data_IF_779769652737
#
_entry.id   IF_779769652737
#
_cell.length_a   1.000
_cell.length_b   1.000
_cell.length_c   1.000
_cell.angle_alpha   90.00
_cell.angle_beta   90.00
_cell.angle_gamma   90.00
#
_symmetry.space_group_name_H-M   'P 1'
#
loop_
_entity.id
_entity.type
_entity.pdbx_description
1 polymer ?
#
# COMPACT_ATOMS: atom_id res chain seq x y z
N UNK A 1 -68.41 9.13 8.37
CA UNK A 1 -67.39 8.03 8.79
C UNK A 1 -66.20 8.52 8.53
N UNK A 2 -65.48 8.44 10.04
CA UNK A 2 -64.21 9.55 10.07
C UNK A 2 -62.72 8.58 9.79
N UNK A 3 -61.80 8.98 9.54
CA UNK A 3 -60.36 7.86 9.28
C UNK A 3 -59.95 7.38 10.87
N UNK A 4 -59.92 6.13 11.02
CA UNK A 4 -60.41 5.38 11.81
C UNK A 4 -58.93 5.78 13.15
N UNK A 5 -57.58 6.23 11.89
CA UNK A 5 -56.70 6.66 12.78
C UNK A 5 -56.35 8.01 13.25
N UNK A 6 -56.86 9.28 12.06
CA UNK A 6 -56.83 10.57 12.66
C UNK A 6 -58.09 10.89 13.43
N UNK A 7 -59.38 10.54 13.23
CA UNK A 7 -60.49 11.10 13.52
C UNK A 7 -61.02 12.08 12.90
N UNK A 8 -59.88 13.08 12.44
CA UNK A 8 -60.11 14.25 11.83
C UNK A 8 -60.77 14.65 10.10
N UNK A 9 -60.15 13.71 9.76
CA UNK A 9 -60.60 13.89 7.95
C UNK A 9 -61.31 12.45 7.53
N UNK A 10 -61.81 12.68 6.56
CA UNK A 10 -62.88 11.68 5.80
C UNK A 10 -62.07 10.91 4.87
N UNK A 11 -62.71 9.02 5.34
CA UNK A 11 -61.63 8.04 4.70
C UNK A 11 -61.63 7.98 3.31
N UNK A 12 -60.32 8.34 2.54
CA UNK A 12 -60.50 7.90 1.21
C UNK A 12 -60.31 6.60 0.54
N UNK A 13 -59.30 5.33 1.38
CA UNK A 13 -59.19 4.17 1.09
C UNK A 13 -59.61 3.22 2.11
N UNK A 14 -59.62 1.72 2.34
CA UNK A 14 -59.74 1.11 2.40
C UNK A 14 -58.69 -0.36 2.82
N UNK A 15 -58.23 -0.47 3.93
CA UNK A 15 -56.78 -1.44 4.05
C UNK A 15 -57.40 -2.78 3.74
N UNK A 16 -56.55 -3.80 2.84
CA UNK A 16 -57.23 -4.76 2.30
C UNK A 16 -56.66 -5.99 3.46
N UNK A 17 -56.15 -5.43 4.73
CA UNK A 17 -55.58 -6.56 5.41
C UNK A 17 -56.46 -6.59 6.33
N UNK A 18 -57.05 -5.44 6.83
CA UNK A 18 -57.44 -5.09 8.31
C UNK A 18 -58.95 -4.17 7.85
N UNK A 19 -59.61 -4.28 6.93
CA UNK A 19 -60.44 -3.68 6.55
C UNK A 19 -61.14 -1.67 6.92
N UNK A 20 -60.03 -1.46 7.74
CA UNK A 20 -60.26 0.07 8.09
C UNK A 20 -59.84 1.12 7.36
N UNK A 21 -60.46 1.99 7.66
CA UNK A 21 -60.64 3.11 6.67
C UNK A 21 -59.71 4.31 7.14
N UNK A 22 -58.69 4.89 6.03
CA UNK A 22 -57.90 5.46 6.18
C UNK A 22 -57.88 7.15 5.41
N UNK A 23 -57.30 8.05 5.39
CA UNK A 23 -57.50 9.33 4.75
C UNK A 23 -56.06 9.27 4.25
N UNK A 24 -54.64 9.11 3.83
CA UNK A 24 -53.58 9.48 3.41
C UNK A 24 -52.81 8.57 3.68
N UNK A 25 -51.76 8.59 3.37
CA UNK A 25 -50.52 7.96 3.01
C UNK A 25 -49.87 7.86 4.71
N UNK A 26 -49.99 8.81 5.15
CA UNK A 26 -49.37 9.34 6.92
C UNK A 26 -50.47 8.64 7.83
N UNK A 27 -51.68 8.50 8.01
CA UNK A 27 -52.21 7.79 8.26
C UNK A 27 -52.49 5.82 8.45
N UNK A 28 -51.96 5.82 7.17
CA UNK A 28 -51.78 3.88 6.90
C UNK A 28 -50.10 3.75 7.36
N UNK A 29 -48.81 4.70 7.92
CA UNK A 29 -48.15 4.37 8.47
C UNK A 29 -47.80 4.52 9.66
N UNK A 30 -48.89 5.31 10.45
CA UNK A 30 -49.21 5.79 11.91
C UNK A 30 -48.82 4.30 12.77
N UNK A 31 -48.62 4.79 13.86
CA UNK A 31 -48.41 3.79 15.13
C UNK A 31 -49.47 2.92 15.31
N UNK A 32 -50.72 3.18 14.91
CA UNK A 32 -51.98 2.33 15.12
C UNK A 32 -51.72 1.27 13.95
N UNK A 33 -51.76 1.80 12.84
CA UNK A 33 -51.43 0.83 11.70
C UNK A 33 -50.48 0.02 11.27
N UNK A 34 -49.24 0.18 12.18
CA UNK A 34 -47.76 0.22 11.76
C UNK A 34 -47.86 -1.34 11.09
N UNK A 35 -48.43 -2.64 11.45
CA UNK A 35 -48.25 -3.80 11.45
C UNK A 35 -48.77 -4.46 10.17
N UNK A 36 -49.70 -3.55 9.82
CA UNK A 36 -50.20 -3.84 8.15
C UNK A 36 -49.21 -3.33 7.42
N UNK A 37 -49.09 -2.12 7.76
CA UNK A 37 -48.41 -1.08 6.41
C UNK A 37 -47.27 -2.02 6.56
N UNK A 38 -46.04 -2.50 8.12
CA UNK A 38 -44.97 -3.13 7.72
C UNK A 38 -45.10 -4.36 6.81
N UNK A 39 -45.91 -5.33 7.42
CA UNK A 39 -46.68 -6.47 6.58
C UNK A 39 -46.57 -6.08 5.06
N UNK A 40 -47.35 -4.93 4.60
CA UNK A 40 -47.23 -4.75 3.25
C UNK A 40 -46.13 -4.74 2.60
N UNK A 41 -45.00 -3.63 2.96
CA UNK A 41 -43.94 -3.05 2.75
C UNK A 41 -42.55 -4.11 2.74
N UNK A 42 -42.65 -5.27 3.93
CA UNK A 42 -42.20 -6.70 3.92
C UNK A 42 -42.51 -7.24 2.57
N UNK A 43 -43.85 -7.31 2.46
CA UNK A 43 -44.50 -8.72 1.22
C UNK A 43 -43.58 -8.03 -0.16
N UNK A 44 -44.06 -6.94 -0.36
CA UNK A 44 -43.05 -5.93 -1.52
C UNK A 44 -41.81 -5.79 -1.46
N UNK A 45 -41.06 -5.84 -0.48
CA UNK A 45 -39.85 -5.94 -0.38
C UNK A 45 -39.21 -7.79 -0.62
N UNK A 46 -39.72 -8.65 0.16
CA UNK A 46 -39.28 -9.78 -0.49
C UNK A 46 -39.90 -9.95 -1.97
N UNK A 47 -40.84 -9.99 -2.70
CA UNK A 47 -40.96 -9.81 -3.61
C UNK A 47 -40.11 -9.11 -4.79
N UNK A 48 -39.75 -8.03 -4.22
CA UNK A 48 -38.48 -7.14 -5.47
C UNK A 48 -37.40 -8.24 -5.06
N UNK A 49 -37.06 -8.85 -3.73
CA UNK A 49 -35.94 -9.77 -3.75
C UNK A 49 -36.09 -11.25 -4.14
N UNK A 50 -37.34 -11.48 -4.05
CA UNK A 50 -37.47 -12.70 -5.55
C UNK A 50 -37.61 -12.34 -6.91
N UNK A 51 -38.09 -11.19 -7.42
CA UNK A 51 -38.01 -11.40 -8.38
C UNK A 51 -36.24 -10.64 -9.54
N UNK A 52 -35.31 -10.03 -8.32
CA UNK A 52 -33.60 -9.96 -8.19
C UNK A 52 -33.30 -11.35 -8.14
N UNK A 53 -33.72 -12.48 -7.15
CA UNK A 53 -32.99 -13.56 -6.85
C UNK A 53 -33.24 -14.55 -7.79
N UNK A 54 -32.87 -14.35 -9.21
CA UNK A 54 -32.12 -15.18 -10.48
C UNK A 54 -30.62 -14.88 -10.18
N UNK A 55 -30.15 -14.82 -8.77
CA UNK A 55 -28.85 -15.11 -8.38
C UNK A 55 -28.58 -17.02 -8.77
N UNK A 56 -27.66 -17.08 -9.47
CA UNK A 56 -27.66 -18.15 -9.78
C UNK A 56 -26.42 -19.23 -9.13
N UNK A 57 -26.62 -19.36 -8.18
CA UNK A 57 -25.91 -19.99 -6.99
C UNK A 57 -26.04 -19.78 -5.79
N UNK A 58 -26.74 -20.68 -5.04
CA UNK A 58 -27.72 -20.32 -3.30
C UNK A 58 -26.06 -20.53 -2.70
N UNK A 59 -24.92 -21.39 -3.38
CA UNK A 59 -23.79 -21.19 -2.61
C UNK A 59 -22.85 -19.98 -2.43
N UNK A 60 -23.29 -18.66 -2.91
CA UNK A 60 -22.44 -17.70 -2.99
C UNK A 60 -23.21 -16.79 -1.87
N UNK A 61 -24.47 -16.96 -1.28
CA UNK A 61 -25.16 -16.53 -0.17
C UNK A 61 -25.09 -17.12 1.33
N UNK A 62 -24.48 -18.95 1.07
CA UNK A 62 -24.38 -19.56 2.07
C UNK A 62 -22.81 -19.03 2.31
N UNK A 63 -21.99 -19.15 1.35
CA UNK A 63 -20.15 -18.69 1.65
C UNK A 63 -20.15 -17.00 2.43
N UNK A 64 -21.55 -16.09 2.00
CA UNK A 64 -21.17 -15.03 2.65
C UNK A 64 -21.49 -15.16 4.47
N UNK A 65 -22.73 -15.73 4.75
CA UNK A 65 -23.33 -16.29 5.66
C UNK A 65 -22.28 -16.54 6.75
N UNK A 66 -21.57 -17.29 6.03
CA UNK A 66 -20.15 -18.11 7.46
C UNK A 66 -19.61 -17.33 6.97
N UNK A 67 -19.25 -16.46 5.95
CA UNK A 67 -17.76 -15.53 6.38
C UNK A 67 -17.97 -14.74 7.66
N UNK A 68 -19.65 -14.24 7.84
CA UNK A 68 -20.16 -13.19 8.60
C UNK A 68 -19.80 -13.85 10.20
N UNK A 69 -20.22 -15.29 9.95
CA UNK A 69 -20.37 -16.00 11.60
C UNK A 69 -19.02 -16.50 11.65
N UNK A 70 -18.16 -16.47 10.77
CA UNK A 70 -16.77 -16.59 11.19
C UNK A 70 -15.87 -14.92 11.48
N UNK A 71 -16.56 -14.35 11.40
CA UNK A 71 -15.82 -12.71 12.12
C UNK A 71 -16.51 -12.30 13.35
N UNK A 72 -17.81 -12.43 13.50
CA UNK A 72 -18.55 -12.71 14.88
C UNK A 72 -17.77 -13.84 15.52
N UNK A 73 -17.18 -14.71 15.83
CA UNK A 73 -16.29 -15.75 16.23
C UNK A 73 -15.05 -15.45 16.82
N UNK A 74 -14.56 -13.79 15.93
CA UNK A 74 -12.85 -13.97 15.59
C UNK A 74 -12.68 -12.63 16.60
N UNK A 75 -14.15 -12.25 16.93
CA UNK A 75 -13.92 -10.59 17.73
C UNK A 75 -13.86 -11.42 19.50
N UNK A 76 -13.60 -12.76 19.47
CA UNK A 76 -13.79 -12.83 21.09
C UNK A 76 -12.41 -13.69 21.45
N UNK A 77 -11.35 -13.43 20.64
CA UNK A 77 -10.22 -13.95 20.90
C UNK A 77 -8.77 -13.10 20.59
N UNK A 78 -8.47 -12.60 21.32
CA UNK A 78 -7.11 -11.49 21.57
C UNK A 78 -6.51 -12.15 22.75
N UNK A 79 -4.88 -11.92 22.24
CA UNK A 79 -3.75 -12.33 23.27
C UNK A 79 -2.72 -13.53 23.08
N UNK A 80 -2.05 -13.69 22.42
CA UNK A 80 -0.99 -15.05 22.77
C UNK A 80 -0.27 -14.99 20.93
N UNK A 81 -0.40 -13.94 20.16
CA UNK A 81 0.50 -14.35 18.65
C UNK A 81 1.85 -13.65 18.40
N UNK A 82 2.47 -13.26 19.65
CA UNK A 82 3.86 -12.00 18.89
C UNK A 82 5.26 -13.18 18.77
N UNK A 83 4.99 -14.86 19.26
CA UNK A 83 6.05 -15.39 18.83
C UNK A 83 6.28 -16.49 18.07
N UNK A 84 5.63 -16.58 16.69
CA UNK A 84 5.42 -17.37 15.94
C UNK A 84 5.78 -16.68 14.52
N UNK A 85 6.47 -15.36 14.52
CA UNK A 85 6.63 -15.01 13.14
C UNK A 85 7.67 -15.58 13.21
N UNK A 86 8.91 -14.66 14.05
CA UNK A 86 10.52 -15.39 13.64
C UNK A 86 10.67 -16.46 13.71
N UNK A 87 10.31 -17.25 13.55
CA UNK A 87 10.73 -18.86 13.09
C UNK A 87 10.12 -19.20 11.83
N UNK A 88 9.05 -18.63 11.62
CA UNK A 88 8.01 -18.98 10.23
C UNK A 88 8.95 -18.14 8.94
N UNK A 89 9.87 -17.06 9.34
CA UNK A 89 10.53 -16.32 8.83
C UNK A 89 11.82 -16.88 8.32
N UNK A 90 12.57 -17.19 9.16
CA UNK A 90 13.63 -17.84 8.85
C UNK A 90 13.70 -19.53 8.17
N UNK A 91 12.25 -19.86 7.95
CA UNK A 91 12.13 -20.76 6.91
C UNK A 91 11.36 -20.88 6.02
N UNK A 92 11.63 -19.38 5.43
CA UNK A 92 10.58 -18.65 4.07
C UNK A 92 12.04 -18.94 3.51
N UNK A 93 11.95 -19.68 2.15
CA UNK A 93 12.56 -19.72 0.69
C UNK A 93 11.88 -18.94 -0.06
N UNK A 94 12.48 -17.53 -0.17
CA UNK A 94 12.18 -16.37 -0.76
C UNK A 94 12.60 -16.84 -2.59
N UNK A 95 13.38 -17.69 -2.83
CA UNK A 95 13.84 -17.59 -4.09
C UNK A 95 13.02 -18.54 -4.91
N UNK A 96 11.63 -19.28 -3.97
CA UNK A 96 10.65 -19.97 -4.77
C UNK A 96 9.25 -18.94 -5.09
N UNK A 97 9.41 -18.74 -6.40
CA UNK A 97 8.73 -17.50 -6.88
C UNK A 97 7.11 -17.15 -6.52
N UNK A 98 7.38 -16.04 -6.30
CA UNK A 98 5.80 -15.10 -5.41
C UNK A 98 4.71 -15.54 -5.20
N UNK A 99 4.33 -16.36 -6.55
CA UNK A 99 2.81 -16.95 -6.44
C UNK A 99 2.64 -18.24 -6.10
N UNK A 100 4.07 -18.76 -5.07
CA UNK A 100 3.92 -20.18 -4.16
C UNK A 100 3.60 -19.31 -2.93
N UNK A 101 4.48 -18.64 -2.96
CA UNK A 101 4.12 -17.93 -1.28
C UNK A 101 2.80 -17.99 -1.63
N UNK A 102 1.83 -16.75 -1.83
CA UNK A 102 0.76 -16.51 -1.97
C UNK A 102 -0.46 -17.27 -1.68
N UNK A 103 -0.53 -18.62 -2.06
CA UNK A 103 -1.26 -19.36 -1.93
C UNK A 103 -1.35 -20.27 -0.31
N UNK A 104 -0.01 -20.20 0.38
CA UNK A 104 0.55 -20.91 1.19
C UNK A 104 0.58 -20.41 2.62
N UNK A 105 0.67 -18.60 2.20
CA UNK A 105 0.09 -17.25 3.69
C UNK A 105 -1.19 -18.51 3.86
N UNK A 106 -1.68 -17.53 5.40
CA UNK A 106 -2.84 -17.91 5.88
C UNK A 106 -3.56 -16.87 5.58
N UNK A 107 -5.12 -16.68 5.56
CA UNK A 107 -5.96 -15.96 5.36
C UNK A 107 -6.03 -14.31 5.94
N UNK A 108 -5.80 -14.52 7.20
CA UNK A 108 -5.45 -12.99 7.85
C UNK A 108 -4.39 -12.45 7.08
N UNK A 109 -2.92 -13.31 6.71
CA UNK A 109 -1.92 -12.47 6.31
C UNK A 109 -2.20 -11.80 5.06
N UNK A 110 -3.12 -12.39 4.67
CA UNK A 110 -3.21 -12.16 2.80
C UNK A 110 -4.28 -10.68 2.79
N UNK A 111 -5.14 -10.97 3.83
CA UNK A 111 -6.22 -9.58 4.17
C UNK A 111 -5.52 -8.57 4.55
N UNK A 112 -4.14 -8.80 5.66
CA UNK A 112 -3.83 -7.35 5.88
C UNK A 112 -2.86 -6.87 4.93
N UNK A 113 -2.02 -7.76 4.20
CA UNK A 113 -1.13 -7.34 2.90
C UNK A 113 -2.33 -6.45 1.83
N UNK A 114 -3.33 -6.66 1.65
CA UNK A 114 -4.29 -6.20 0.57
C UNK A 114 -5.02 -5.25 1.33
N UNK A 115 -5.51 -5.05 2.61
CA UNK A 115 -5.54 -3.60 3.18
C UNK A 115 -4.48 -2.61 2.69
N UNK A 116 -3.32 -3.56 3.50
CA UNK A 116 -1.73 -2.36 3.24
C UNK A 116 -1.98 -1.80 1.99
N UNK A 117 -2.03 -2.31 1.35
CA UNK A 117 -1.57 -2.44 -0.47
C UNK A 117 -3.36 -1.45 -0.86
N UNK A 118 -4.60 -1.54 -0.19
CA UNK A 118 -4.97 -0.60 -0.85
C UNK A 118 -5.09 0.98 0.19
N UNK A 119 -4.36 0.82 1.14
CA UNK A 119 -4.23 2.32 2.00
C UNK A 119 -2.99 2.68 1.57
N UNK A 120 -2.33 2.29 0.57
CA UNK A 120 -0.66 2.72 0.43
C UNK A 120 -0.11 2.80 1.28
N UNK A 121 -0.30 2.12 2.55
CA UNK A 121 0.87 2.19 3.68
C UNK A 121 1.86 1.03 3.57
N UNK A 122 1.79 0.51 2.43
CA UNK A 122 2.91 -0.40 1.92
C UNK A 122 3.85 0.20 2.15
N UNK A 123 4.18 1.75 1.65
CA UNK A 123 5.64 2.95 1.44
C UNK A 123 5.77 2.77 3.20
N UNK A 124 5.28 3.02 3.75
CA UNK A 124 5.92 2.91 5.46
C UNK A 124 6.51 1.85 6.36
N UNK A 125 5.96 0.19 5.19
CA UNK A 125 6.63 -0.94 5.47
C UNK A 125 8.88 -0.71 5.00
N UNK A 126 8.65 0.02 4.13
CA UNK A 126 9.95 0.08 3.82
C UNK A 126 11.27 1.24 4.76
N UNK A 127 11.81 0.77 5.18
CA UNK A 127 12.80 1.79 5.36
C UNK A 127 13.59 2.54 4.38
N UNK A 128 13.75 4.20 4.34
CA UNK A 128 13.90 4.62 3.10
C UNK A 128 15.38 4.88 3.56
N UNK A 129 16.41 4.24 2.52
CA UNK A 129 17.94 4.98 2.75
C UNK A 129 18.31 6.53 2.99
N UNK A 130 19.00 6.25 3.84
CA UNK A 130 19.43 7.59 4.28
C UNK A 130 20.72 7.97 3.34
N UNK A 131 21.40 8.81 1.85
CA UNK A 131 22.44 8.72 1.63
C UNK A 131 23.15 9.60 2.71
N UNK A 132 24.78 8.96 2.79
CA UNK A 132 26.19 9.00 3.88
C UNK A 132 25.99 10.68 3.59
N UNK A 133 26.34 10.79 2.25
CA UNK A 133 26.24 12.48 1.87
C UNK A 133 25.53 13.28 2.17
N UNK A 134 24.16 12.77 3.16
CA UNK A 134 23.31 14.20 3.77
C UNK A 134 23.19 13.81 5.18
N UNK A 135 24.58 13.24 5.91
CA UNK A 135 24.49 12.83 7.01
C UNK A 135 25.40 13.97 7.59
N UNK A 136 24.89 15.27 8.39
CA UNK A 136 25.73 16.25 8.66
C UNK A 136 27.06 16.17 9.45
N UNK A 137 28.37 15.98 9.34
CA UNK A 137 28.91 15.56 9.58
C UNK A 137 28.91 17.29 11.33
N UNK A 138 29.69 16.28 12.45
CA UNK A 138 29.69 17.61 13.09
C UNK A 138 30.69 18.40 13.15
N UNK A 139 30.90 19.59 13.10
CA UNK A 139 31.76 20.72 12.98
C UNK A 139 32.87 20.72 14.32
N UNK A 140 32.76 19.97 15.14
CA UNK A 140 33.78 19.55 16.20
C UNK A 140 33.55 18.16 16.61
N UNK A 141 34.25 16.74 16.49
CA UNK A 141 34.58 15.84 16.75
C UNK A 141 35.57 15.62 17.91
N UNK A 142 34.73 15.84 19.21
CA UNK A 142 36.39 15.23 19.77
C UNK A 142 36.33 13.61 20.25
N UNK A 143 34.95 12.70 20.17
CA UNK A 143 35.02 11.58 20.51
C UNK A 143 35.31 10.38 19.09
N UNK A 144 36.82 9.85 19.09
CA UNK A 144 36.91 8.70 18.45
C UNK A 144 35.60 7.75 17.71
N UNK A 145 35.26 7.38 19.00
CA UNK A 145 34.03 6.55 18.59
C UNK A 145 32.95 7.20 17.96
N UNK A 146 32.70 8.43 17.63
CA UNK A 146 31.80 9.23 16.73
C UNK A 146 32.59 8.93 15.21
N UNK A 147 33.63 9.37 15.30
CA UNK A 147 34.31 8.94 13.89
C UNK A 147 34.55 7.76 13.47
N UNK A 148 34.61 6.80 14.26
CA UNK A 148 34.67 5.61 13.77
C UNK A 148 33.35 5.08 13.58
N UNK A 149 32.14 4.80 13.72
CA UNK A 149 31.05 5.21 13.34
C UNK A 149 30.57 5.76 12.13
N UNK A 150 30.96 6.99 12.19
CA UNK A 150 30.59 7.67 10.61
C UNK A 150 31.72 6.66 9.52
N UNK A 151 32.68 6.41 9.97
CA UNK A 151 33.64 5.93 8.95
C UNK A 151 33.39 4.61 8.55
N UNK A 152 32.04 3.48 9.41
CA UNK A 152 31.81 2.51 9.01
C UNK A 152 30.56 2.46 8.20
N UNK A 153 29.98 3.52 8.12
CA UNK A 153 28.82 3.86 7.25
C UNK A 153 29.43 4.53 5.93
N UNK A 154 30.15 4.59 6.05
CA UNK A 154 30.95 5.15 4.60
C UNK A 154 31.64 4.45 3.72
N UNK A 155 31.06 4.75 2.10
CA UNK A 155 31.79 3.45 1.49
C UNK A 155 33.79 3.20 1.63
N UNK A 156 33.89 2.32 1.42
CA UNK A 156 35.24 1.46 1.87
C UNK A 156 36.12 2.36 0.13
N UNK A 157 36.42 3.13 0.66
CA UNK A 157 37.75 3.24 -0.66
C UNK A 157 38.31 2.32 -1.15
N UNK A 158 38.63 1.86 -2.33
CA UNK A 158 39.71 0.48 -3.21
C UNK A 158 40.92 2.03 -3.24
N UNK A 159 41.80 1.39 -2.71
CA UNK A 159 42.88 2.23 -3.10
C UNK A 159 43.68 2.03 -4.61
N UNK A 160 42.89 2.79 -5.42
CA UNK A 160 43.56 3.14 -7.06
C UNK A 160 44.90 3.53 -6.61
N UNK A 161 45.40 2.83 -7.42
CA UNK A 161 47.15 2.57 -7.33
C UNK A 161 47.65 3.73 -8.07
N UNK A 162 48.26 4.51 -7.40
CA UNK A 162 48.84 5.97 -7.51
C UNK A 162 49.30 6.19 -8.80
N UNK A 163 48.47 6.77 -9.34
CA UNK A 163 48.91 6.86 -10.98
C UNK A 163 50.42 7.91 -11.12
N UNK A 164 51.15 7.42 -11.14
CA UNK A 164 52.34 8.43 -11.06
C UNK A 164 52.22 9.82 -12.22
N UNK A 165 52.71 10.47 -11.48
CA UNK A 165 52.13 12.32 -11.79
C UNK A 165 52.93 12.63 -13.21
N UNK A 166 53.67 11.59 -13.96
CA UNK A 166 54.49 11.98 -15.02
C UNK A 166 53.37 11.53 -16.40
N UNK A 167 52.64 11.63 -16.36
CA UNK A 167 51.19 11.26 -17.85
C UNK A 167 50.38 12.13 -17.02
N UNK A 168 50.23 12.85 -16.28
CA UNK A 168 49.30 14.10 -16.08
C UNK A 168 50.14 15.54 -17.03
N UNK A 169 49.47 14.98 -18.20
CA UNK A 169 49.88 16.80 -18.93
C UNK A 169 48.34 17.70 -18.26
N UNK A 170 48.86 18.90 -18.82
CA UNK A 170 47.56 19.34 -18.40
C UNK A 170 46.26 19.45 -18.42
N UNK A 171 45.32 18.82 -17.44
CA UNK A 171 44.61 18.33 -17.02
C UNK A 171 43.14 19.25 -17.73
N UNK A 172 42.69 18.71 -19.11
CA UNK A 172 41.31 19.65 -19.32
C UNK A 172 40.38 20.35 -18.85
N UNK A 173 39.83 21.22 -18.57
CA UNK A 173 39.08 22.11 -17.55
C UNK A 173 37.37 21.33 -17.79
N UNK A 174 37.33 20.21 -19.01
CA UNK A 174 36.20 19.87 -19.08
C UNK A 174 36.37 18.66 -18.14
N UNK A 175 36.96 18.12 -17.29
CA UNK A 175 37.07 17.08 -16.23
C UNK A 175 36.24 16.89 -15.55
N UNK A 176 35.90 18.37 -14.88
CA UNK A 176 35.24 18.87 -13.50
C UNK A 176 33.21 18.44 -14.32
N UNK A 177 32.98 18.42 -15.27
CA UNK A 177 31.91 18.34 -15.84
C UNK A 177 31.88 16.83 -16.13
N UNK A 178 32.72 16.03 -16.40
CA UNK A 178 32.63 14.41 -16.61
C UNK A 178 32.37 13.83 -15.23
N UNK A 179 33.46 14.74 -13.90
CA UNK A 179 32.84 14.22 -12.55
C UNK A 179 31.58 14.53 -11.83
N UNK A 180 31.10 15.87 -12.75
CA UNK A 180 29.75 16.05 -12.02
C UNK A 180 28.49 14.92 -12.52
N UNK A 181 28.89 14.84 -13.82
CA UNK A 181 28.02 13.40 -14.49
C UNK A 181 28.03 11.82 -13.89
N UNK A 182 29.27 11.93 -13.59
CA UNK A 182 29.67 10.63 -12.72
C UNK A 182 28.48 10.82 -11.35
N UNK A 183 29.00 11.55 -10.58
CA UNK A 183 28.34 12.00 -9.15
C UNK A 183 27.01 12.04 -9.26
N UNK A 184 26.33 12.65 -10.33
CA UNK A 184 24.84 12.57 -10.82
C UNK A 184 24.59 11.15 -10.86
N UNK A 185 25.26 10.21 -11.79
CA UNK A 185 24.72 9.24 -11.64
C UNK A 185 24.72 8.33 -10.99
N UNK A 186 25.88 8.31 -10.06
CA UNK A 186 25.62 7.34 -8.89
C UNK A 186 25.19 7.70 -7.89
N UNK A 187 24.49 9.49 -7.45
CA UNK A 187 23.53 9.48 -6.51
C UNK A 187 22.35 9.01 -7.25
N UNK A 188 21.84 9.22 -8.16
CA UNK A 188 20.67 8.53 -8.95
C UNK A 188 20.21 7.35 -8.72
N UNK A 189 21.34 6.19 -9.03
CA UNK A 189 21.02 5.05 -9.07
C UNK A 189 21.44 4.60 -7.64
N UNK A 190 22.23 5.30 -6.67
CA UNK A 190 21.87 4.78 -5.41
C UNK A 190 20.48 5.10 -4.56
N UNK A 191 20.03 6.32 -5.15
CA UNK A 191 18.28 6.70 -4.66
C UNK A 191 17.60 5.47 -5.48
N UNK A 192 17.51 5.40 -6.41
CA UNK A 192 16.52 4.56 -7.38
C UNK A 192 16.58 2.91 -6.33
N UNK A 193 18.10 2.38 -6.05
CA UNK A 193 17.87 1.37 -4.82
C UNK A 193 17.89 1.30 -4.22
N UNK A 194 17.20 2.40 -3.43
CA UNK A 194 17.22 3.06 -1.79
C UNK A 194 18.62 1.96 -1.36
N UNK A 195 19.89 2.54 -1.38
CA UNK A 195 21.17 2.25 -0.94
C UNK A 195 22.15 0.94 -1.28
N UNK A 196 20.52 -0.48 -1.72
CA UNK A 196 21.12 -1.42 -2.27
C UNK A 196 21.03 -1.66 -3.36
N UNK A 197 22.30 -0.50 -4.28
CA UNK A 197 22.66 -1.19 -5.87
C UNK A 197 23.07 -2.75 -5.97
N UNK A 198 23.79 -3.35 -4.65
CA UNK A 198 24.82 -4.57 -4.94
C UNK A 198 23.37 -5.36 -5.02
N UNK A 199 22.08 -6.09 -4.73
CA UNK A 199 21.61 -6.93 -5.01
C UNK A 199 21.47 -6.89 -6.59
N UNK A 200 20.88 -5.68 -7.73
CA UNK A 200 21.01 -5.87 -8.61
C UNK A 200 22.07 -5.50 -9.14
N UNK A 201 23.39 -5.81 -9.45
CA UNK A 201 24.43 -5.05 -8.98
C UNK A 201 23.87 -4.98 -11.39
N UNK A 202 24.10 -5.94 -12.36
CA UNK A 202 23.56 -5.61 -13.79
C UNK A 202 23.29 -4.91 -13.85
N UNK A 203 21.74 -4.81 -13.26
CA UNK A 203 20.70 -3.67 -13.82
C UNK A 203 21.27 -1.90 -13.27
N UNK A 204 22.09 -2.36 -11.94
CA UNK A 204 22.65 -1.37 -11.57
C UNK A 204 23.37 -0.47 -12.68
N UNK A 205 23.94 -1.30 -12.62
CA UNK A 205 25.77 -0.88 -13.44
C UNK A 205 25.02 -0.29 -15.12
N UNK A 206 24.11 -0.79 -15.46
CA UNK A 206 23.47 -0.71 -16.73
C UNK A 206 23.29 0.68 -17.06
N UNK A 207 21.74 0.40 -15.71
CA UNK A 207 21.42 1.90 -15.45
C UNK A 207 22.43 3.18 -15.14
N UNK A 208 23.47 2.95 -14.52
CA UNK A 208 24.80 3.95 -14.49
C UNK A 208 25.26 4.43 -15.47
N UNK A 209 25.89 3.17 -16.20
CA UNK A 209 26.35 3.80 -17.75
C UNK A 209 25.44 4.46 -18.41
N UNK A 210 24.08 3.96 -18.00
CA UNK A 210 23.19 4.84 -19.28
C UNK A 210 22.77 6.40 -19.00
N UNK A 211 22.96 6.36 -17.42
CA UNK A 211 23.09 8.12 -17.40
C UNK A 211 23.96 8.59 -16.93
N UNK A 212 25.23 8.18 -16.61
CA UNK A 212 26.70 9.01 -17.02
C UNK A 212 27.33 8.82 -18.37
N UNK A 213 26.31 9.58 -19.48
CA UNK A 213 27.21 9.76 -20.06
C UNK A 213 28.23 9.94 -21.14
N UNK A 214 29.32 10.20 -19.63
CA UNK A 214 30.72 10.92 -19.79
C UNK A 214 31.61 9.14 -20.01
N UNK A 215 30.77 8.30 -19.34
CA UNK A 215 31.62 6.24 -19.25
C UNK A 215 31.21 6.04 -21.31
N UNK A 216 30.01 6.93 -21.90
CA UNK A 216 30.06 6.44 -23.36
C UNK A 216 30.85 7.03 -24.35
N UNK A 217 32.22 7.70 -23.90
CA UNK A 217 32.71 8.96 -24.72
C UNK A 217 32.01 10.13 -25.12
N UNK A 218 31.25 10.55 -24.46
CA UNK A 218 31.13 11.88 -24.36
C UNK A 218 31.36 13.57 -23.61
N UNK A 219 32.49 14.28 -23.99
CA UNK A 219 32.51 15.04 -23.34
C UNK A 219 32.01 16.57 -22.84
N UNK A 220 31.91 16.43 -21.94
CA UNK A 220 30.79 17.72 -21.80
C UNK A 220 31.85 19.04 -21.41
N UNK A 221 31.05 20.19 -21.96
CA UNK A 221 31.76 21.51 -21.85
C UNK A 221 30.41 22.50 -20.73
N UNK A 222 29.74 22.43 -20.13
CA UNK A 222 28.86 23.12 -19.47
C UNK A 222 28.18 21.80 -18.25
N UNK A 223 27.84 22.67 -17.53
CA UNK A 223 27.11 21.87 -16.06
C UNK A 223 25.43 21.51 -16.73
N UNK A 224 24.12 22.33 -17.39
CA UNK A 224 23.40 21.75 -17.93
C UNK A 224 23.75 20.43 -18.68
N UNK A 225 24.85 20.45 -20.12
CA UNK A 225 24.48 18.88 -20.76
C UNK A 225 25.04 17.82 -19.79
N UNK A 226 25.13 18.21 -18.63
CA UNK A 226 26.56 17.22 -17.99
C UNK A 226 25.33 16.13 -16.83
N UNK A 227 23.98 17.51 -16.79
CA UNK A 227 23.10 16.61 -15.63
C UNK A 227 21.94 16.10 -16.68
N UNK A 228 22.09 16.44 -18.17
CA UNK A 228 20.74 15.67 -19.05
C UNK A 228 20.83 14.45 -18.73
#
# INVERSE_FOLDING_TARGET
>A
SACDFCLEAPPKYKCPKCFHNYCSTKCYQSEKHIKCSESFYRDCCLEGLKSKSKIDNPNKMKSILNRHKLENELELGNDEQESHIDEAFANLNLDVGSKRFWDELDYEEKLEFLHLQLTNSLSSLIDVWNPWWMEVLPEHIEDETVINALLEKLPKLHDISSMNDSTMGRSSHCIVFNLINIIYGYAYISKLFNGDWKDLLLDSVHGFICISSSLQDTVFTDVSTALQ
#
